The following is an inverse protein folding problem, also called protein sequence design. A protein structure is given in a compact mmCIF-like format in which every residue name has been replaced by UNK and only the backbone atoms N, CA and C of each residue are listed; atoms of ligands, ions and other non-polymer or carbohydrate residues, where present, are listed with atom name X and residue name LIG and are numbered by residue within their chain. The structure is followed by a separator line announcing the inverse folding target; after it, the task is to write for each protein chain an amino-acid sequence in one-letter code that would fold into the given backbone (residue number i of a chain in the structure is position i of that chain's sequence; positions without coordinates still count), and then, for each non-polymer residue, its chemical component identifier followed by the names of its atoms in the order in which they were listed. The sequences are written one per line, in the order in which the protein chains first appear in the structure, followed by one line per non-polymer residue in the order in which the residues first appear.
data_IF_754187184013
#
_entry.id   IF_754187184013
#
_cell.length_a   1.000
_cell.length_b   1.000
_cell.length_c   1.000
_cell.angle_alpha   90.00
_cell.angle_beta   90.00
_cell.angle_gamma   90.00
#
_symmetry.space_group_name_H-M   'P 1'
#
loop_
_entity.id
_entity.type
_entity.pdbx_description
1 polymer ?
#
# COMPACT_ATOMS: atom_id res chain seq x y z
N UNK A 1 -29.51 13.06 35.45
CA UNK A 1 -29.11 12.22 35.95
C UNK A 1 -28.16 11.81 34.57
N UNK A 2 -26.18 11.51 34.90
CA UNK A 2 -25.18 10.94 34.11
C UNK A 2 -25.75 9.40 33.13
N UNK A 3 -25.76 10.00 31.76
CA UNK A 3 -24.32 9.61 31.27
C UNK A 3 -23.79 7.88 30.98
N UNK A 4 -23.80 7.33 29.64
CA UNK A 4 -23.06 6.54 29.23
C UNK A 4 -23.28 6.18 27.76
N UNK A 5 -22.74 7.24 27.05
CA UNK A 5 -22.36 6.96 25.63
C UNK A 5 -21.20 6.20 25.25
N UNK A 6 -21.07 5.00 25.04
CA UNK A 6 -19.83 4.48 24.45
C UNK A 6 -19.38 4.71 23.32
N UNK A 7 -18.51 5.56 23.27
CA UNK A 7 -17.55 5.78 21.88
C UNK A 7 -16.75 4.94 21.42
N UNK A 8 -17.07 3.87 20.69
CA UNK A 8 -16.70 3.06 19.91
C UNK A 8 -15.44 3.23 18.84
N UNK A 9 -14.98 3.37 18.89
CA UNK A 9 -13.90 4.24 18.23
C UNK A 9 -13.33 2.68 17.03
N UNK A 10 -13.13 3.20 15.54
CA UNK A 10 -13.16 2.40 14.89
C UNK A 10 -11.56 1.45 15.03
N UNK A 11 -10.70 2.30 15.67
CA UNK A 11 -9.42 1.49 15.92
C UNK A 11 -9.34 0.50 16.77
N UNK A 12 -11.02 0.03 17.77
CA UNK A 12 -11.25 -1.22 18.64
C UNK A 12 -11.62 -1.90 17.81
N UNK A 13 -12.54 -2.32 16.83
CA UNK A 13 -12.67 -3.12 15.96
C UNK A 13 -11.76 -4.10 15.63
N UNK A 14 -10.72 -3.21 15.20
CA UNK A 14 -9.33 -4.11 14.29
C UNK A 14 -8.58 -5.39 15.60
N UNK A 15 -9.01 -4.70 16.92
CA UNK A 15 -8.43 -5.84 18.36
C UNK A 15 -8.88 -6.77 18.31
N UNK A 16 -9.61 -6.95 17.88
CA UNK A 16 -10.93 -8.32 18.02
C UNK A 16 -11.13 -9.48 17.38
N UNK A 17 -11.30 -8.84 15.76
CA UNK A 17 -10.73 -9.99 14.70
C UNK A 17 -9.56 -10.68 14.56
N UNK A 18 -8.22 -10.40 15.31
CA UNK A 18 -7.57 -10.85 15.10
C UNK A 18 -6.91 -11.49 16.79
N UNK A 19 -6.48 -12.76 16.89
CA UNK A 19 -6.02 -13.88 17.48
C UNK A 19 -6.52 -14.88 17.63
N UNK A 20 -5.73 -16.16 17.84
CA UNK A 20 -3.91 -15.77 17.62
C UNK A 20 -4.36 -18.02 17.32
N UNK A 21 -3.52 -17.79 16.09
CA UNK A 21 -2.27 -19.03 16.33
C UNK A 21 -0.85 -18.52 15.72
N UNK A 22 0.20 -17.87 16.70
CA UNK A 22 1.49 -17.55 17.23
C UNK A 22 1.64 -16.99 18.05
N UNK A 23 2.07 -17.64 19.45
CA UNK A 23 2.87 -16.35 20.52
C UNK A 23 4.19 -15.88 19.98
N UNK A 24 4.39 -14.65 19.91
CA UNK A 24 5.54 -14.09 19.94
C UNK A 24 5.30 -12.60 20.52
N UNK A 25 5.74 -12.88 21.80
CA UNK A 25 5.70 -11.50 22.72
C UNK A 25 7.00 -10.33 22.27
N UNK A 26 6.49 -8.89 21.72
CA UNK A 26 7.22 -8.32 21.75
C UNK A 26 6.60 -7.17 21.97
N UNK A 27 8.04 -6.40 22.88
CA UNK A 27 7.85 -4.93 24.14
C UNK A 27 6.71 -4.00 23.72
N UNK A 28 6.19 -3.26 24.32
CA UNK A 28 5.66 -1.92 24.38
C UNK A 28 6.78 -0.84 23.72
N UNK A 29 6.66 -0.33 23.18
CA UNK A 29 7.68 1.08 22.99
C UNK A 29 7.25 1.94 22.74
N UNK A 30 6.50 2.48 24.03
CA UNK A 30 5.88 4.01 23.92
C UNK A 30 6.16 4.76 25.06
N UNK A 31 6.96 5.54 24.49
CA UNK A 31 7.23 6.71 25.17
C UNK A 31 8.92 7.24 24.50
N UNK A 32 8.67 7.86 23.58
CA UNK A 32 10.10 8.65 22.25
C UNK A 32 9.27 9.48 21.41
N UNK A 33 8.39 10.01 21.35
CA UNK A 33 7.51 10.66 20.75
C UNK A 33 7.21 12.27 21.21
N UNK A 34 7.72 12.33 22.73
CA UNK A 34 7.15 13.61 23.44
C UNK A 34 8.56 14.70 23.37
N UNK A 35 9.55 14.18 23.00
CA UNK A 35 11.07 14.87 23.08
C UNK A 35 11.78 15.91 21.96
N UNK A 36 11.43 15.09 20.69
CA UNK A 36 11.52 16.23 19.55
C UNK A 36 11.00 17.78 19.52
N UNK A 37 10.09 18.10 19.80
CA UNK A 37 9.24 19.19 19.67
C UNK A 37 9.29 20.53 20.59
N UNK A 38 10.48 19.81 21.56
CA UNK A 38 10.90 21.33 22.69
C UNK A 38 12.24 21.76 22.22
N UNK A 39 13.27 21.55 21.20
CA UNK A 39 14.31 22.03 20.99
C UNK A 39 14.55 22.56 19.22
N UNK A 40 13.61 22.87 19.11
CA UNK A 40 12.95 24.44 17.69
C UNK A 40 12.84 25.71 18.01
N UNK A 41 12.77 25.78 19.01
CA UNK A 41 12.95 27.21 19.65
C UNK A 41 13.79 27.95 19.72
N UNK A 42 15.39 27.87 19.71
CA UNK A 42 16.37 28.60 20.07
C UNK A 42 17.23 28.81 18.68
N UNK A 43 18.06 29.83 18.38
CA UNK A 43 18.87 30.73 17.72
C UNK A 43 18.62 30.88 16.49
N UNK A 44 17.58 31.94 16.37
CA UNK A 44 17.74 32.55 15.00
C UNK A 44 19.03 33.75 14.97
N UNK A 45 19.68 33.83 13.75
CA UNK A 45 20.78 35.05 13.62
C UNK A 45 21.75 34.29 13.01
N UNK A 46 22.29 34.52 11.86
CA UNK A 46 23.79 34.59 10.97
C UNK A 46 23.68 34.23 9.66
N UNK A 47 23.84 35.94 8.66
CA UNK A 47 24.35 35.83 7.75
C UNK A 47 25.15 35.99 7.25
N UNK A 48 26.12 34.72 6.51
CA UNK A 48 27.05 34.91 5.35
C UNK A 48 26.71 34.25 4.00
N UNK A 49 27.62 35.34 2.92
CA UNK A 49 27.37 34.69 1.47
C UNK A 49 28.35 33.75 1.47
N UNK A 50 27.84 33.68 -0.04
CA UNK A 50 28.45 32.84 -1.32
C UNK A 50 30.40 32.45 -1.25
N UNK A 51 30.32 31.22 -1.54
CA UNK A 51 31.48 30.48 -2.10
C UNK A 51 31.14 29.05 -2.85
N UNK A 52 31.73 28.97 -4.21
CA UNK A 52 31.51 27.65 -4.91
C UNK A 52 32.99 27.22 -4.37
N UNK A 53 33.14 25.50 -3.87
CA UNK A 53 34.52 24.99 -3.76
C UNK A 53 34.06 23.61 -4.66
N UNK A 54 34.35 22.75 -5.68
CA UNK A 54 34.31 21.44 -5.82
C UNK A 54 35.19 20.38 -4.75
N UNK A 55 35.27 19.54 -4.35
CA UNK A 55 36.53 18.60 -3.94
C UNK A 55 35.64 16.98 -4.03
N UNK A 56 35.83 16.58 -4.80
CA UNK A 56 36.10 14.94 -4.54
C UNK A 56 36.84 14.78 -3.17
N UNK A 57 36.59 13.89 -2.53
CA UNK A 57 37.63 12.36 -2.01
C UNK A 57 36.54 11.16 -1.61
N UNK A 58 37.17 10.47 -1.63
CA UNK A 58 36.91 8.73 -1.40
C UNK A 58 37.34 8.38 0.39
N UNK A 59 36.41 7.25 0.74
CA UNK A 59 36.92 6.49 1.41
C UNK A 59 37.63 6.94 2.76
N UNK A 60 36.90 6.11 4.07
CA UNK A 60 37.12 5.88 5.09
C UNK A 60 35.69 5.17 5.99
N UNK A 61 36.39 3.47 6.15
CA UNK A 61 35.45 2.71 6.80
C UNK A 61 36.54 2.47 8.13
N UNK A 62 35.93 2.27 9.64
CA UNK A 62 36.15 1.25 10.40
C UNK A 62 36.60 2.35 11.70
N UNK A 63 36.78 1.93 13.15
CA UNK A 63 36.25 0.58 13.40
C UNK A 63 35.54 0.50 15.11
N UNK A 64 34.74 -0.11 14.88
CA UNK A 64 34.04 0.06 16.21
C UNK A 64 34.12 -1.96 16.90
N UNK A 65 35.45 -1.89 16.96
CA UNK A 65 35.54 -3.53 17.59
C UNK A 65 37.08 -3.33 19.05
N UNK A 66 36.71 -2.72 20.03
CA UNK A 66 37.34 -2.87 21.03
C UNK A 66 36.92 -2.37 22.28
N UNK A 67 35.71 -3.07 22.71
CA UNK A 67 35.83 -3.50 24.51
C UNK A 67 34.85 -5.21 24.46
N UNK A 68 35.73 -5.47 25.40
CA UNK A 68 35.86 -6.69 25.90
C UNK A 68 37.02 -7.15 25.68
N UNK A 69 38.10 -7.31 26.48
CA UNK A 69 38.97 -8.64 26.73
C UNK A 69 39.70 -7.70 27.75
N UNK A 70 39.52 -7.62 29.33
CA UNK A 70 40.68 -7.95 30.46
C UNK A 70 40.12 -8.45 31.68
N UNK A 71 40.43 -9.18 31.86
CA UNK A 71 40.09 -9.98 33.54
C UNK A 71 39.17 -11.03 33.25
N UNK A 72 39.54 -12.26 33.80
CA UNK A 72 40.53 -13.13 34.43
C UNK A 72 40.70 -14.34 34.51
N UNK A 73 42.11 -15.30 34.44
CA UNK A 73 41.74 -16.45 34.46
C UNK A 73 41.54 -17.11 36.12
N UNK A 74 40.35 -17.98 35.56
CA UNK A 74 40.50 -19.40 36.57
C UNK A 74 40.02 -20.28 35.58
N UNK A 75 40.60 -21.53 35.66
CA UNK A 75 39.92 -22.92 35.33
C UNK A 75 39.45 -23.29 36.21
N UNK A 76 38.27 -23.87 35.65
CA UNK A 76 37.23 -24.82 36.21
C UNK A 76 37.03 -25.89 35.27
N UNK A 77 37.15 -27.15 35.46
CA UNK A 77 36.83 -28.28 33.98
C UNK A 77 35.68 -28.95 34.90
N UNK A 78 34.49 -28.04 33.99
CA UNK A 78 33.62 -29.21 33.56
C UNK A 78 33.46 -29.57 32.00
N UNK A 79 33.07 -30.84 32.25
CA UNK A 79 32.47 -31.78 31.20
C UNK A 79 30.98 -31.45 31.03
N UNK A 80 31.01 -30.87 29.65
CA UNK A 80 29.67 -31.08 29.16
C UNK A 80 29.59 -31.50 27.62
N UNK A 81 28.73 -32.46 27.97
CA UNK A 81 28.44 -33.32 26.97
C UNK A 81 28.09 -32.54 25.63
N UNK A 82 28.65 -33.34 24.20
CA UNK A 82 28.36 -33.56 23.34
C UNK A 82 26.18 -32.91 23.00
N UNK A 83 26.05 -32.59 23.08
CA UNK A 83 24.61 -32.13 22.97
C UNK A 83 24.29 -31.43 21.46
N UNK A 84 24.62 -32.32 20.42
CA UNK A 84 23.89 -32.02 19.05
C UNK A 84 22.53 -31.53 18.76
N UNK A 85 22.81 -29.60 18.90
CA UNK A 85 21.66 -28.61 18.80
C UNK A 85 20.63 -28.62 17.76
N UNK A 86 20.90 -29.80 16.40
CA UNK A 86 20.26 -29.46 15.55
C UNK A 86 20.07 -30.79 15.04
N UNK A 87 19.09 -31.48 14.53
CA UNK A 87 19.28 -33.03 14.13
C UNK A 87 19.83 -32.99 12.55
N UNK A 88 20.87 -33.19 11.84
CA UNK A 88 20.99 -33.08 10.63
C UNK A 88 20.63 -34.51 9.87
N UNK A 89 19.23 -34.79 10.17
CA UNK A 89 18.43 -35.25 8.86
C UNK A 89 17.07 -35.03 8.83
N UNK A 90 17.59 -34.20 7.47
CA UNK A 90 16.80 -34.06 6.40
C UNK A 90 17.35 -33.24 4.90
N UNK A 91 18.06 -33.91 4.46
CA UNK A 91 18.58 -34.38 3.01
C UNK A 91 18.77 -35.47 2.48
N UNK A 92 17.32 -36.05 2.32
CA UNK A 92 17.37 -37.23 1.31
C UNK A 92 15.86 -36.97 0.49
N UNK A 93 15.32 -36.01 -0.40
CA UNK A 93 14.37 -36.35 -1.25
C UNK A 93 14.97 -35.53 -2.51
N UNK A 94 15.78 -36.76 -3.02
CA UNK A 94 16.47 -36.40 -4.62
C UNK A 94 15.42 -36.99 -4.92
N UNK A 95 14.02 -36.32 -5.05
CA UNK A 95 13.65 -36.88 -6.67
C UNK A 95 13.70 -35.65 -7.82
N UNK A 96 14.94 -35.95 -8.74
CA UNK A 96 14.78 -35.72 -9.93
C UNK A 96 13.72 -35.90 -10.53
N UNK A 97 12.08 -35.24 -10.45
CA UNK A 97 11.31 -35.29 -11.25
C UNK A 97 11.53 -34.43 -12.53
N UNK A 98 12.23 -34.48 -13.88
CA UNK A 98 11.62 -33.83 -15.04
C UNK A 98 10.38 -33.81 -15.06
N UNK A 99 10.00 -32.83 -14.69
CA UNK A 99 9.02 -32.11 -14.52
C UNK A 99 8.46 -31.55 -15.93
N UNK A 100 7.79 -32.56 -17.26
CA UNK A 100 6.65 -32.28 -18.02
C UNK A 100 6.78 -30.56 -18.33
N UNK A 101 7.71 -29.74 -17.92
CA UNK A 101 6.66 -28.12 -18.22
C UNK A 101 5.47 -28.01 -18.92
N UNK A 102 4.58 -28.58 -18.23
CA UNK A 102 3.10 -28.17 -18.53
C UNK A 102 2.50 -27.13 -18.16
N UNK A 103 2.52 -25.81 -18.75
CA UNK A 103 2.26 -24.67 -18.74
C UNK A 103 0.78 -24.43 -18.24
N UNK A 104 0.23 -24.14 -16.75
CA UNK A 104 -0.97 -24.34 -16.28
C UNK A 104 -2.04 -23.46 -17.09
N UNK A 105 -2.76 -24.46 -17.13
CA UNK A 105 -3.97 -24.11 -17.88
C UNK A 105 -4.61 -22.23 -17.75
N UNK A 106 -4.09 -21.21 -19.17
CA UNK A 106 -4.85 -20.23 -18.99
C UNK A 106 -3.36 -18.85 -18.93
N UNK A 107 -2.26 -19.76 -18.46
CA UNK A 107 -1.03 -19.01 -18.18
C UNK A 107 -0.50 -18.48 -19.52
N UNK A 108 0.05 -17.32 -19.88
CA UNK A 108 1.03 -16.92 -21.03
C UNK A 108 2.38 -17.81 -21.38
N UNK A 109 2.89 -18.51 -22.38
CA UNK A 109 3.84 -18.92 -22.37
C UNK A 109 5.00 -17.77 -22.40
N UNK A 110 5.04 -16.62 -22.63
CA UNK A 110 5.87 -16.13 -22.69
C UNK A 110 6.34 -15.54 -21.03
N UNK A 111 5.12 -15.31 -20.30
CA UNK A 111 5.48 -15.05 -18.78
C UNK A 111 5.92 -16.51 -18.12
N UNK A 112 5.11 -17.58 -18.50
CA UNK A 112 5.89 -18.56 -17.61
C UNK A 112 7.34 -18.87 -17.85
N UNK A 113 7.64 -19.07 -19.22
CA UNK A 113 9.15 -19.04 -19.04
C UNK A 113 10.06 -17.98 -18.50
N UNK A 114 9.92 -16.74 -18.28
CA UNK A 114 10.24 -15.62 -17.24
C UNK A 114 10.29 -16.52 -15.83
N UNK A 115 8.93 -16.77 -15.75
CA UNK A 115 8.61 -17.30 -14.30
C UNK A 115 9.66 -18.42 -14.22
N UNK A 116 9.41 -19.31 -14.66
CA UNK A 116 10.39 -20.55 -14.52
C UNK A 116 11.85 -20.31 -14.56
N UNK A 117 12.77 -19.31 -15.12
CA UNK A 117 13.54 -19.08 -15.42
C UNK A 117 13.97 -17.82 -13.60
N UNK A 118 13.10 -17.29 -13.35
CA UNK A 118 13.33 -17.09 -12.00
C UNK A 118 13.23 -17.79 -10.83
N UNK A 119 12.39 -18.84 -10.63
CA UNK A 119 12.33 -19.80 -9.84
C UNK A 119 13.35 -20.52 -9.95
N UNK A 120 14.21 -20.83 -11.01
CA UNK A 120 15.20 -21.70 -10.90
C UNK A 120 16.66 -20.71 -10.94
N UNK A 121 16.45 -19.54 -11.04
CA UNK A 121 18.07 -19.26 -10.68
C UNK A 121 17.63 -18.75 -9.34
N UNK A 122 16.67 -18.24 -8.51
CA UNK A 122 16.17 -18.02 -7.26
C UNK A 122 16.52 -19.44 -6.08
N UNK A 123 16.74 -20.29 -6.63
CA UNK A 123 16.32 -21.62 -5.75
C UNK A 123 17.57 -21.68 -4.67
N UNK A 124 17.28 -22.07 -3.41
CA UNK A 124 18.46 -22.07 -2.42
C UNK A 124 19.76 -22.55 -2.24
N UNK A 125 19.70 -23.37 -3.55
CA UNK A 125 20.80 -24.00 -3.82
C UNK A 125 21.65 -23.50 -5.03
N UNK A 126 21.30 -22.37 -5.85
CA UNK A 126 22.09 -21.85 -6.58
C UNK A 126 22.72 -20.46 -6.54
N UNK A 127 24.05 -20.42 -6.39
CA UNK A 127 25.23 -19.55 -6.23
C UNK A 127 25.02 -18.22 -6.88
N UNK A 128 25.23 -17.06 -5.71
CA UNK A 128 25.05 -15.47 -5.92
C UNK A 128 25.37 -15.16 -6.93
N UNK A 129 26.15 -15.51 -7.76
CA UNK A 129 26.68 -15.03 -8.90
C UNK A 129 25.73 -15.79 -10.26
N UNK A 130 24.82 -16.70 -9.60
CA UNK A 130 23.88 -16.52 -10.93
C UNK A 130 22.52 -15.94 -10.74
N UNK A 131 22.67 -15.30 -9.57
CA UNK A 131 21.37 -14.62 -9.44
C UNK A 131 20.51 -13.83 -10.56
N UNK A 132 19.46 -13.95 -10.43
CA UNK A 132 18.40 -12.91 -11.77
C UNK A 132 19.25 -11.19 -11.88
N UNK A 133 19.11 -10.60 -12.91
CA UNK A 133 19.58 -9.12 -12.45
C UNK A 133 18.29 -8.62 -11.90
N UNK A 134 18.70 -7.43 -11.20
CA UNK A 134 17.72 -7.14 -10.58
C UNK A 134 16.04 -6.63 -11.26
N UNK A 135 16.48 -6.25 -12.34
CA UNK A 135 14.92 -5.63 -13.84
C UNK A 135 14.15 -6.92 -13.88
N UNK A 136 14.90 -8.22 -13.60
CA UNK A 136 14.04 -9.37 -14.54
C UNK A 136 12.79 -9.66 -13.54
N UNK A 137 12.62 -9.33 -12.51
CA UNK A 137 10.98 -9.07 -11.58
C UNK A 137 10.45 -8.41 -12.73
N UNK A 138 10.69 -7.02 -12.79
CA UNK A 138 10.37 -5.87 -13.68
C UNK A 138 9.61 -6.58 -14.94
N UNK A 139 10.34 -7.26 -15.63
CA UNK A 139 10.13 -7.89 -17.22
C UNK A 139 9.33 -9.46 -16.87
N UNK A 140 9.05 -9.75 -15.95
CA UNK A 140 8.38 -11.02 -15.78
C UNK A 140 6.85 -10.28 -15.32
N UNK A 141 6.80 -9.10 -13.87
CA UNK A 141 5.30 -8.63 -13.88
C UNK A 141 4.96 -7.98 -15.04
N UNK A 142 5.63 -7.02 -16.31
CA UNK A 142 5.16 -5.89 -17.53
C UNK A 142 4.64 -7.58 -18.19
N UNK A 143 5.51 -8.71 -18.61
CA UNK A 143 4.45 -9.86 -18.86
C UNK A 143 2.96 -10.41 -18.67
N UNK A 144 2.64 -10.07 -17.15
CA UNK A 144 1.36 -10.42 -16.69
C UNK A 144 0.48 -10.04 -17.94
N UNK A 145 -0.39 -10.77 -18.68
CA UNK A 145 -2.16 -11.06 -19.61
C UNK A 145 -3.15 -11.48 -19.09
N UNK A 146 -2.83 -12.43 -18.29
CA UNK A 146 -4.11 -13.21 -17.32
C UNK A 146 -3.99 -12.65 -16.33
N UNK A 147 -5.02 -13.45 -15.49
CA UNK A 147 -5.33 -13.43 -14.14
C UNK A 147 -4.48 -14.89 -13.51
N UNK A 148 -4.65 -15.73 -14.84
CA UNK A 148 -3.86 -16.89 -14.40
C UNK A 148 -1.94 -16.90 -14.24
N UNK A 149 -1.65 -16.00 -15.01
CA UNK A 149 -0.64 -15.06 -14.92
C UNK A 149 -0.53 -14.88 -13.44
N UNK A 150 -1.61 -13.89 -12.95
CA UNK A 150 -1.09 -13.37 -11.62
C UNK A 150 -1.08 -14.00 -10.31
N UNK A 151 -2.07 -15.12 -11.04
CA UNK A 151 -1.67 -16.39 -9.82
C UNK A 151 -0.35 -16.88 -9.43
N UNK A 152 0.70 -17.05 -10.54
CA UNK A 152 1.68 -17.85 -10.09
C UNK A 152 2.58 -16.51 -9.65
N UNK A 153 2.26 -15.33 -9.34
CA UNK A 153 3.07 -14.11 -9.26
C UNK A 153 3.49 -14.18 -7.46
N UNK A 154 2.80 -14.68 -6.82
CA UNK A 154 3.35 -14.43 -5.03
C UNK A 154 4.17 -16.17 -5.00
N UNK A 155 4.39 -16.52 -5.54
CA UNK A 155 5.79 -17.56 -5.75
C UNK A 155 6.70 -17.13 -5.87
N UNK A 156 6.60 -16.38 -7.12
CA UNK A 156 8.03 -16.03 -7.27
C UNK A 156 8.82 -14.55 -6.60
N UNK A 157 7.62 -13.73 -6.30
CA UNK A 157 7.90 -12.60 -5.11
C UNK A 157 8.71 -12.95 -3.83
N UNK A 158 7.80 -13.94 -3.89
CA UNK A 158 8.22 -14.74 -2.41
C UNK A 158 9.76 -15.61 -2.79
N UNK A 159 10.00 -15.92 -3.56
CA UNK A 159 11.28 -16.24 -3.57
C UNK A 159 12.12 -15.51 -3.64
N UNK A 160 11.97 -14.20 -5.00
CA UNK A 160 12.96 -12.90 -4.99
C UNK A 160 13.23 -12.28 -3.49
N UNK A 161 12.18 -12.54 -2.55
CA UNK A 161 12.10 -12.09 -1.10
C UNK A 161 13.33 -12.69 -0.47
N UNK A 162 12.95 -13.89 -0.34
CA UNK A 162 14.08 -15.06 0.65
C UNK A 162 15.21 -14.62 -0.05
N UNK A 163 15.67 -14.67 -1.32
CA UNK A 163 17.08 -14.17 -1.67
C UNK A 163 17.50 -13.18 -1.97
N UNK A 164 16.89 -12.21 -0.56
CA UNK A 164 17.37 -10.69 -0.44
C UNK A 164 17.03 -9.82 -1.81
N UNK A 165 16.58 -10.23 -2.22
CA UNK A 165 16.59 -9.23 -3.81
C UNK A 165 15.54 -8.20 -3.41
N UNK A 166 15.89 -6.78 -4.08
CA UNK A 166 15.21 -5.39 -3.61
C UNK A 166 13.96 -5.61 -4.42
N UNK A 167 12.98 -4.91 -3.68
CA UNK A 167 11.52 -4.84 -3.99
C UNK A 167 11.50 -3.48 -4.35
N UNK A 168 11.57 -2.31 -4.91
CA UNK A 168 11.26 -1.32 -5.01
C UNK A 168 9.57 -0.57 -4.80
N UNK A 169 9.78 0.17 -4.97
CA UNK A 169 7.93 1.29 -4.69
C UNK A 169 7.35 0.93 -5.98
N UNK A 170 8.64 1.54 -7.17
CA UNK A 170 7.74 1.25 -8.42
C UNK A 170 7.77 -0.22 -8.95
N UNK A 171 8.76 -1.01 -8.27
CA UNK A 171 8.34 -2.91 -8.48
C UNK A 171 6.96 -2.94 -8.04
N UNK A 172 6.81 -2.99 -7.02
CA UNK A 172 5.39 -2.88 -6.12
C UNK A 172 3.96 -2.23 -6.71
N UNK A 173 4.02 -0.73 -7.81
CA UNK A 173 3.31 -0.55 -8.10
C UNK A 173 2.94 -1.47 -9.66
N UNK A 174 4.07 -1.52 -10.22
CA UNK A 174 3.98 -2.50 -11.58
C UNK A 174 3.03 -3.42 -11.28
N UNK A 175 3.24 -4.27 -10.05
CA UNK A 175 2.74 -5.45 -9.52
C UNK A 175 0.89 -5.21 -9.23
N UNK A 176 0.62 -4.23 -8.63
CA UNK A 176 -0.50 -3.98 -8.51
C UNK A 176 -1.15 -3.40 -9.53
N UNK A 177 -0.91 -2.26 -10.29
CA UNK A 177 -1.33 -2.11 -11.34
C UNK A 177 -1.33 -2.93 -12.84
N UNK A 178 -0.93 -3.86 -13.06
CA UNK A 178 -0.88 -5.24 -14.01
C UNK A 178 -2.22 -6.20 -13.03
N UNK A 179 -1.87 -6.82 -11.95
CA UNK A 179 -2.86 -7.35 -11.38
C UNK A 179 -4.24 -6.80 -11.12
N UNK A 180 -4.31 -5.42 -11.20
CA UNK A 180 -5.68 -4.97 -11.27
C UNK A 180 -6.20 -5.30 -12.82
N UNK A 181 -5.48 -4.75 -13.85
CA UNK A 181 -5.75 -4.41 -15.41
C UNK A 181 -6.20 -6.17 -15.62
N UNK A 182 -5.70 -7.33 -14.80
CA UNK A 182 -5.95 -9.01 -15.19
C UNK A 182 -7.49 -9.11 -13.89
N UNK A 183 -8.36 -8.32 -13.29
CA UNK A 183 -9.21 -8.46 -12.28
C UNK A 183 -8.74 -9.54 -11.26
N UNK A 184 -7.00 -9.47 -11.03
CA UNK A 184 -6.55 -10.03 -9.84
C UNK A 184 -5.82 -9.54 -8.91
N UNK A 185 -7.13 -8.68 -8.24
CA UNK A 185 -7.16 -7.35 -7.13
C UNK A 185 -6.34 -8.11 -5.63
N UNK A 186 -7.12 -9.56 -6.08
CA UNK A 186 -7.19 -10.75 -4.61
C UNK A 186 -5.94 -11.26 -4.27
N UNK A 187 -5.02 -11.20 -5.42
CA UNK A 187 -3.50 -11.63 -5.25
C UNK A 187 -2.89 -10.76 -4.89
N UNK A 188 -3.11 -9.74 -4.79
CA UNK A 188 -2.53 -8.18 -4.76
C UNK A 188 -2.59 -8.12 -3.12
N UNK A 189 -3.81 -7.84 -2.91
CA UNK A 189 -4.48 -7.95 -1.25
C UNK A 189 -3.91 -9.10 -0.28
N UNK A 190 -3.89 -10.27 -0.94
CA UNK A 190 -2.97 -11.29 -0.68
C UNK A 190 -2.20 -10.85 0.21
N UNK A 191 -0.27 -10.15 -1.24
CA UNK A 191 0.60 -10.01 -0.71
C UNK A 191 0.66 -8.65 -0.09
N UNK A 192 0.06 -8.01 0.42
CA UNK A 192 0.00 -6.81 1.01
C UNK A 192 -0.74 -7.21 2.57
N UNK A 193 -0.88 -8.16 2.86
CA UNK A 193 -1.26 -8.64 4.00
C UNK A 193 -0.23 -9.73 5.01
N UNK A 194 0.27 -10.10 4.09
CA UNK A 194 1.72 -10.34 4.57
C UNK A 194 3.09 -9.48 4.41
N UNK A 195 3.31 -8.69 4.71
CA UNK A 195 4.69 -7.86 4.76
C UNK A 195 6.01 -8.41 5.54
N UNK A 196 5.64 -9.34 5.99
CA UNK A 196 7.32 -9.84 6.34
C UNK A 196 7.43 -11.06 4.73
N UNK A 197 6.42 -11.51 4.13
CA UNK A 197 7.01 -12.43 3.41
C UNK A 197 7.06 -12.13 1.71
N UNK A 198 6.66 -10.97 1.33
CA UNK A 198 6.33 -10.20 0.41
C UNK A 198 7.38 -8.43 0.58
N UNK A 199 7.21 -8.26 1.53
CA UNK A 199 7.62 -6.53 1.51
C UNK A 199 7.39 -5.28 0.37
N UNK A 200 6.43 -5.93 -0.17
CA UNK A 200 5.87 -4.77 -1.18
C UNK A 200 5.57 -3.35 -0.09
N UNK A 201 5.68 -2.30 -0.94
CA UNK A 201 6.47 -0.61 -0.47
C UNK A 201 5.00 -0.30 -1.49
N UNK A 202 3.78 -0.37 -1.26
CA UNK A 202 2.45 0.51 -1.88
C UNK A 202 2.85 2.00 -1.36
N UNK A 203 1.71 2.91 -2.19
CA UNK A 203 1.75 4.06 -2.19
C UNK A 203 0.22 4.47 -2.14
N UNK A 204 -0.29 5.42 -1.95
CA UNK A 204 -1.66 6.09 -2.02
C UNK A 204 -2.47 5.58 -2.77
N UNK A 205 -1.49 5.85 -4.34
CA UNK A 205 -2.47 5.47 -5.52
C UNK A 205 -2.48 3.94 -5.76
N UNK A 206 -1.71 3.35 -5.45
CA UNK A 206 -1.66 1.69 -5.58
C UNK A 206 -2.85 1.20 -4.74
N UNK A 207 -2.92 1.95 -3.22
CA UNK A 207 -4.33 1.30 -2.65
C UNK A 207 -5.73 1.52 -3.39
N UNK A 208 -5.69 3.15 -3.97
CA UNK A 208 -6.53 3.82 -4.69
C UNK A 208 -7.17 2.78 -5.58
N UNK A 209 -6.10 2.50 -6.60
CA UNK A 209 -6.08 1.56 -7.78
C UNK A 209 -6.86 -0.48 -7.09
N UNK A 210 -6.58 -0.79 -6.09
CA UNK A 210 -6.76 -1.68 -5.61
C UNK A 210 -8.31 -1.68 -4.86
N UNK A 211 -8.65 -0.37 -4.55
CA UNK A 211 -9.92 -0.17 -3.65
C UNK A 211 -10.77 0.12 -5.05
N UNK A 212 -10.55 0.90 -6.18
CA UNK A 212 -11.70 1.12 -7.24
C UNK A 212 -11.06 -0.20 -8.25
N UNK A 213 -10.76 -1.33 -7.93
CA UNK A 213 -10.71 -2.33 -8.75
C UNK A 213 -11.85 -3.30 -8.15
N UNK A 214 -11.83 -3.89 -6.33
CA UNK A 214 -13.16 -3.95 -5.45
C UNK A 214 -14.04 -3.19 -5.99
N UNK A 215 -14.15 -1.80 -5.88
CA UNK A 215 -15.45 -1.17 -6.40
C UNK A 215 -15.74 -1.26 -7.05
N UNK A 216 -15.21 -1.93 -8.63
CA UNK A 216 -16.37 -1.93 -10.17
C UNK A 216 -16.85 -3.58 -10.06
N UNK A 217 -15.71 -4.45 -9.08
CA UNK A 217 -16.96 -5.39 -9.07
C UNK A 217 -18.03 -5.21 -8.80
N UNK A 218 -18.39 -4.70 -7.65
CA UNK A 218 -19.95 -4.21 -7.15
C UNK A 218 -20.61 -3.78 -7.70
N UNK A 219 -20.49 -2.55 -8.72
CA UNK A 219 -21.28 -2.03 -9.26
C UNK A 219 -21.25 -2.93 -10.68
N UNK A 220 -20.69 -3.21 -11.52
CA UNK A 220 -20.57 -4.72 -12.42
C UNK A 220 -20.23 -6.05 -12.20
N UNK A 221 -21.09 -7.04 -12.07
CA UNK A 221 -21.15 -8.12 -11.37
C UNK A 221 -20.60 -9.20 -12.86
N UNK A 222 -20.95 -8.43 -14.35
CA UNK A 222 -20.75 -9.07 -15.73
C UNK A 222 -19.53 -9.34 -16.22
N UNK A 223 -18.42 -8.39 -15.32
CA UNK A 223 -17.16 -8.74 -15.72
C UNK A 223 -16.78 -10.10 -15.54
N UNK A 224 -16.92 -10.81 -14.15
CA UNK A 224 -16.62 -12.04 -14.00
C UNK A 224 -17.29 -13.28 -13.92
N UNK A 225 -16.51 -13.74 -15.64
CA UNK A 225 -17.61 -14.94 -15.59
C UNK A 225 -17.02 -16.77 -14.23
N UNK A 226 -16.72 -16.05 -13.70
CA UNK A 226 -15.24 -17.12 -12.68
C UNK A 226 -15.20 -17.18 -11.53
N UNK A 227 -15.53 -15.66 -10.64
CA UNK A 227 -15.51 -15.86 -9.55
C UNK A 227 -17.01 -15.47 -8.49
N UNK A 228 -17.43 -16.24 -7.87
CA UNK A 228 -18.51 -16.02 -7.24
C UNK A 228 -18.31 -15.65 -5.58
N UNK A 229 -17.70 -14.33 -5.66
CA UNK A 229 -17.92 -14.21 -4.65
C UNK A 229 -19.13 -13.05 -4.37
N UNK A 230 -19.80 -13.26 -2.57
CA UNK A 230 -20.22 -12.80 -2.23
C UNK A 230 -20.49 -10.68 -2.72
N UNK A 231 -21.30 -10.13 -3.36
CA UNK A 231 -20.73 -8.37 -3.00
C UNK A 231 -20.24 -8.31 -1.43
N UNK A 232 -21.32 -8.57 -0.78
CA UNK A 232 -20.96 -7.94 0.60
C UNK A 232 -19.18 -8.45 0.80
N UNK A 233 -19.02 -9.66 0.94
CA UNK A 233 -17.41 -9.61 0.87
C UNK A 233 -16.36 -9.03 -0.10
N UNK A 234 -17.00 -8.78 -0.93
CA UNK A 234 -16.00 -8.02 -1.85
C UNK A 234 -16.00 -6.64 -0.97
N UNK A 235 -17.03 -5.94 -0.79
CA UNK A 235 -17.14 -4.47 0.14
C UNK A 235 -16.29 -5.07 1.36
N UNK A 236 -15.88 -5.97 1.84
CA UNK A 236 -15.08 -6.29 3.06
C UNK A 236 -14.10 -6.34 2.72
N UNK A 237 -13.72 -6.84 1.68
CA UNK A 237 -12.07 -6.63 1.21
C UNK A 237 -11.73 -5.19 1.16
N UNK A 238 -12.89 -4.39 0.36
CA UNK A 238 -12.83 -2.92 0.05
C UNK A 238 -12.09 -2.33 1.18
N UNK A 239 -13.34 -2.72 2.63
CA UNK A 239 -12.60 -2.11 4.01
C UNK A 239 -11.25 -2.42 4.41
N UNK A 240 -11.17 -3.46 4.46
CA UNK A 240 -9.79 -3.78 4.82
C UNK A 240 -8.97 -3.90 4.06
N UNK A 241 -8.82 -2.92 2.24
CA UNK A 241 -7.89 -2.64 2.01
C UNK A 241 -7.77 -1.45 2.41
N UNK A 242 -8.47 0.18 2.25
CA UNK A 242 -8.96 0.58 3.28
C UNK A 242 -7.65 0.67 4.94
N UNK A 243 -8.02 -0.33 5.70
CA UNK A 243 -7.29 -0.38 7.05
C UNK A 243 -6.17 -0.54 6.44
N UNK A 244 -5.71 -1.32 5.63
CA UNK A 244 -4.11 -2.25 5.71
C UNK A 244 -3.27 -0.43 5.50
N UNK A 245 -3.81 0.62 4.83
CA UNK A 245 -3.24 1.67 4.32
C UNK A 245 -2.41 2.37 6.10
N UNK A 246 -3.04 2.03 7.03
CA UNK A 246 -2.25 2.61 8.28
C UNK A 246 -1.08 1.42 8.58
N UNK A 247 -1.98 0.24 8.10
CA UNK A 247 -0.25 -1.08 8.53
C UNK A 247 0.91 -0.13 7.73
N UNK A 248 0.45 0.11 6.18
CA UNK A 248 1.78 0.65 5.91
C UNK A 248 2.35 2.26 6.02
N UNK A 249 1.49 3.12 6.64
CA UNK A 249 2.05 4.11 7.24
C UNK A 249 1.74 5.33 6.15
N UNK A 250 0.67 4.47 5.26
CA UNK A 250 0.32 5.55 4.31
C UNK A 250 -1.23 6.08 4.63
N UNK A 251 -1.08 7.11 4.38
CA UNK A 251 -2.40 8.44 5.01
C UNK A 251 -3.81 7.90 4.20
N UNK A 252 -4.55 7.63 5.01
CA UNK A 252 -6.29 7.51 4.54
C UNK A 252 -6.66 8.78 4.44
N UNK A 253 -6.50 10.16 4.88
CA UNK A 253 -7.55 11.12 4.56
C UNK A 253 -7.64 11.90 3.26
N UNK A 254 -7.86 10.96 2.37
CA UNK A 254 -8.24 11.39 1.05
C UNK A 254 -9.62 11.39 0.81
N UNK A 255 -10.14 12.59 0.09
CA UNK A 255 -11.36 12.62 0.16
C UNK A 255 -12.49 11.46 -1.31
N UNK A 256 -11.19 11.11 -2.26
CA UNK A 256 -11.78 10.42 -3.34
C UNK A 256 -12.14 9.24 -2.42
N UNK A 257 -10.87 8.77 -1.70
CA UNK A 257 -10.93 7.15 -0.99
C UNK A 257 -12.14 7.13 -0.73
N UNK A 258 -12.23 7.90 0.44
CA UNK A 258 -13.23 7.99 0.81
C UNK A 258 -14.85 7.46 0.28
N UNK A 259 -14.91 8.78 -0.65
CA UNK A 259 -16.02 8.90 -2.15
C UNK A 259 -15.82 7.13 -2.42
N UNK A 260 -14.99 6.47 -3.16
CA UNK A 260 -14.92 4.89 -3.26
C UNK A 260 -15.74 4.43 -2.02
N UNK A 261 -15.26 4.22 -0.96
CA UNK A 261 -15.83 3.45 -0.04
C UNK A 261 -17.42 3.85 0.13
N UNK A 262 -17.89 4.68 0.11
CA UNK A 262 -19.39 5.39 0.53
C UNK A 262 -19.83 5.34 -1.17
N UNK A 263 -19.59 5.26 -2.22
CA UNK A 263 -20.11 5.05 -3.54
C UNK A 263 -20.46 3.18 -3.48
N UNK A 264 -18.86 2.36 -3.09
CA UNK A 264 -19.17 1.24 -3.76
C UNK A 264 -20.61 0.96 -2.32
N UNK A 265 -20.41 1.35 -1.00
CA UNK A 265 -21.60 1.04 -0.10
C UNK A 265 -22.55 1.01 -0.93
N UNK A 266 -23.40 2.26 -1.39
CA UNK A 266 -24.63 2.86 -1.63
C UNK A 266 -24.48 1.69 -2.64
N UNK A 267 -23.46 1.82 -3.66
CA UNK A 267 -24.38 0.71 -4.76
C UNK A 267 -24.64 -0.68 -4.26
N UNK A 268 -24.14 -1.56 -3.16
CA UNK A 268 -24.40 -2.55 -3.07
C UNK A 268 -26.34 -2.63 -2.69
N UNK A 269 -26.82 -1.60 -2.01
CA UNK A 269 -27.91 -1.41 -1.67
C UNK A 269 -28.10 -2.50 -0.38
N UNK A 270 -27.38 -2.86 0.42
CA UNK A 270 -27.65 -3.22 1.64
C UNK A 270 -28.01 -2.59 2.79
N UNK A 271 -29.03 -3.11 3.80
CA UNK A 271 -29.14 -3.13 5.34
C UNK A 271 -27.24 -2.27 5.63
N UNK A 272 -26.41 -3.24 5.52
CA UNK A 272 -25.09 -3.09 5.83
C UNK A 272 -24.34 -2.10 5.47
N UNK A 273 -24.24 -2.32 3.67
CA UNK A 273 -23.81 -1.24 3.11
C UNK A 273 -24.56 0.19 3.30
N UNK A 274 -25.72 0.19 3.78
CA UNK A 274 -26.68 1.91 4.57
C UNK A 274 -25.65 2.00 5.81
N UNK A 275 -25.97 1.51 6.79
CA UNK A 275 -24.75 1.37 7.78
C UNK A 275 -23.16 1.80 7.61
N UNK A 276 -22.58 1.10 7.02
CA UNK A 276 -21.58 1.64 6.56
C UNK A 276 -20.95 2.86 6.35
N UNK A 277 -22.00 3.51 5.31
CA UNK A 277 -22.24 4.68 4.96
C UNK A 277 -22.27 5.69 5.52
N UNK A 278 -23.36 5.41 6.89
CA UNK A 278 -22.94 6.35 7.89
C UNK A 278 -22.27 6.76 8.70
N UNK A 279 -21.29 5.59 8.93
CA UNK A 279 -19.85 5.57 9.85
C UNK A 279 -19.17 5.92 9.12
N UNK A 280 -18.72 6.32 7.73
CA UNK A 280 -18.17 6.61 6.76
C UNK A 280 -17.62 7.85 6.81
N UNK A 281 -19.50 7.81 6.16
CA UNK A 281 -19.55 9.77 5.74
C UNK A 281 -19.42 10.26 7.26
N UNK A 282 -19.65 9.61 8.13
CA UNK A 282 -19.03 10.86 9.77
C UNK A 282 -17.78 10.83 9.92
N UNK A 283 -17.23 9.55 10.00
CA UNK A 283 -15.94 9.98 9.96
C UNK A 283 -14.96 10.43 8.82
N UNK A 284 -15.20 10.72 7.45
CA UNK A 284 -14.91 11.53 6.29
C UNK A 284 -15.49 12.95 7.01
N UNK A 285 -16.49 13.16 7.48
CA UNK A 285 -17.08 14.80 8.08
C UNK A 285 -16.12 15.15 9.25
N UNK A 286 -15.88 14.21 10.16
CA UNK A 286 -14.65 14.36 11.32
C UNK A 286 -13.12 14.91 10.90
N UNK A 287 -12.88 14.34 10.23
CA UNK A 287 -11.46 14.09 9.14
C UNK A 287 -11.73 15.17 7.99
N UNK A 288 -11.80 16.04 7.82
CA UNK A 288 -12.02 17.01 6.38
C UNK A 288 -11.23 17.89 6.92
N UNK A 289 -10.97 18.41 8.15
CA UNK A 289 -9.64 19.40 8.37
C UNK A 289 -8.38 18.70 8.12
N UNK A 290 -8.49 17.25 8.02
CA UNK A 290 -6.92 16.54 7.90
C UNK A 290 -6.81 16.51 6.58
N UNK A 291 -7.77 15.87 5.66
CA UNK A 291 -8.02 16.25 4.28
C UNK A 291 -7.71 17.71 3.60
N UNK A 292 -7.86 18.75 3.67
CA UNK A 292 -7.25 19.59 3.36
C UNK A 292 -6.21 20.04 3.55
N UNK A 293 -5.52 19.78 4.28
CA UNK A 293 -3.86 19.55 4.57
C UNK A 293 -3.27 18.85 3.33
N UNK A 294 -4.15 17.72 3.19
CA UNK A 294 -2.77 16.74 2.33
C UNK A 294 -3.61 16.12 0.73
N UNK A 295 -4.44 16.63 0.78
CA UNK A 295 -5.31 16.79 -0.80
C UNK A 295 -4.87 18.14 -1.18
N UNK A 296 -4.61 19.11 -1.07
CA UNK A 296 -3.26 20.23 -1.98
C UNK A 296 -2.54 20.37 -1.74
N UNK A 297 -1.77 19.43 -0.64
CA UNK A 297 -0.09 18.73 -0.76
C UNK A 297 -0.39 17.56 -1.57
N UNK A 298 -0.18 18.28 -2.77
CA UNK A 298 0.59 17.23 -4.16
C UNK A 298 1.48 18.45 -4.02
N UNK A 299 3.47 17.94 -3.46
CA UNK A 299 4.15 18.84 -3.58
C UNK A 299 4.52 19.07 -4.82
N UNK A 300 4.78 20.26 -5.41
CA UNK A 300 4.52 20.20 -6.91
C UNK A 300 5.67 19.64 -7.61
N UNK A 301 5.54 18.80 -8.35
CA UNK A 301 6.93 18.01 -8.63
C UNK A 301 8.12 18.72 -8.81
N UNK A 302 9.17 18.37 -8.57
CA UNK A 302 10.19 20.07 -8.66
C UNK A 302 10.51 19.68 -9.76
N UNK A 303 10.95 21.09 -10.39
CA UNK A 303 11.31 21.06 -11.74
C UNK A 303 11.91 19.66 -12.07
N UNK A 304 12.73 19.72 -11.56
CA UNK A 304 14.02 18.72 -12.23
C UNK A 304 13.37 17.06 -11.52
N UNK A 305 12.63 16.78 -11.44
CA UNK A 305 11.61 15.37 -11.70
C UNK A 305 10.65 15.77 -12.33
N UNK A 306 10.23 16.49 -12.72
CA UNK A 306 8.97 17.26 -13.99
C UNK A 306 10.23 16.39 -15.19
N UNK A 307 10.88 17.15 -15.08
CA UNK A 307 11.96 17.30 -16.58
C UNK A 307 12.54 15.23 -16.54
N UNK A 308 13.08 14.50 -15.16
CA UNK A 308 13.30 13.85 -15.05
C UNK A 308 12.14 12.45 -16.35
N UNK A 309 10.86 12.82 -15.39
CA UNK A 309 9.58 12.08 -15.55
C UNK A 309 9.05 12.47 -17.15
N UNK A 310 9.30 13.60 -17.75
CA UNK A 310 9.11 13.85 -19.30
C UNK A 310 10.48 13.00 -19.82
N UNK A 311 11.63 13.06 -19.21
CA UNK A 311 12.99 12.43 -20.32
C UNK A 311 12.36 10.65 -20.14
N UNK A 312 11.61 10.42 -19.59
CA UNK A 312 11.52 8.46 -19.49
C UNK A 312 10.00 8.22 -20.14
N UNK A 313 9.42 9.47 -21.04
CA UNK A 313 8.40 9.44 -22.00
C UNK A 313 6.97 8.49 -20.77
N UNK A 314 7.17 8.80 -19.23
CA UNK A 314 6.31 8.30 -18.25
C UNK A 314 5.02 9.58 -18.00
N UNK A 315 4.22 9.64 -19.10
CA UNK A 315 2.84 10.54 -18.88
C UNK A 315 2.67 9.70 -17.69
N UNK A 316 2.66 10.83 -16.41
CA UNK A 316 1.72 10.54 -15.26
C UNK A 316 0.26 11.32 -15.91
N UNK A 317 -0.60 10.58 -16.22
CA UNK A 317 -1.83 11.36 -16.63
C UNK A 317 -2.54 11.27 -15.15
N UNK A 318 -1.85 10.63 -13.97
CA UNK A 318 -2.78 10.65 -12.55
C UNK A 318 -1.89 12.42 -12.07
N UNK A 319 -1.47 13.27 -12.86
CA UNK A 319 -0.90 14.25 -12.31
C UNK A 319 -2.06 15.88 -13.52
N UNK A 320 -2.33 15.28 -14.12
CA UNK A 320 -3.26 16.13 -14.84
C UNK A 320 -4.53 16.72 -14.43
N UNK A 321 -4.49 18.11 -14.87
CA UNK A 321 -5.81 18.22 -14.59
C UNK A 321 -7.05 17.81 -14.62
N UNK A 322 -7.67 17.26 -15.64
CA UNK A 322 -8.37 16.15 -15.80
C UNK A 322 -9.04 15.08 -15.53
N UNK A 323 -7.38 14.85 -14.53
CA UNK A 323 -7.51 13.85 -13.50
C UNK A 323 -7.91 14.28 -12.22
N UNK A 324 -7.79 15.69 -11.97
CA UNK A 324 -7.59 16.14 -10.78
C UNK A 324 -9.69 16.62 -10.96
N UNK A 325 -9.61 16.91 -11.77
CA UNK A 325 -11.33 17.37 -12.18
C UNK A 325 -12.46 16.19 -12.46
N UNK A 326 -12.21 15.27 -12.63
CA UNK A 326 -12.57 13.97 -12.63
C UNK A 326 -12.70 13.47 -11.33
N UNK A 327 -11.85 13.41 -10.31
CA UNK A 327 -11.95 13.41 -9.10
C UNK A 327 -13.04 14.05 -8.29
N UNK A 328 -12.83 15.24 -8.57
CA UNK A 328 -13.31 16.29 -8.07
C UNK A 328 -15.25 16.11 -7.88
N UNK A 329 -15.40 15.42 -9.45
CA UNK A 329 -16.56 15.27 -10.02
C UNK A 329 -16.91 14.12 -9.22
N UNK A 330 -16.59 12.97 -9.40
CA UNK A 330 -17.15 11.92 -8.44
C UNK A 330 -16.95 12.00 -6.99
N UNK A 331 -16.62 12.97 -6.54
CA UNK A 331 -16.65 13.24 -5.00
C UNK A 331 -18.13 14.25 -4.48
N UNK A 332 -18.40 14.98 -5.54
CA UNK A 332 -19.49 15.72 -5.74
C UNK A 332 -20.70 14.66 -5.87
N UNK A 333 -20.75 14.03 -7.28
CA UNK A 333 -21.77 12.80 -7.55
C UNK A 333 -22.22 11.96 -5.98
N UNK A 334 -20.93 11.77 -4.94
CA UNK A 334 -21.57 11.46 -3.94
C UNK A 334 -21.96 12.04 -2.79
N UNK A 335 -21.00 12.80 -2.89
CA UNK A 335 -21.97 14.21 -1.99
C UNK A 335 -23.46 14.85 -2.44
N UNK A 336 -23.65 14.66 -2.91
CA UNK A 336 -25.27 15.24 -3.59
C UNK A 336 -26.47 13.64 -2.95
N UNK A 337 -25.47 12.29 -3.47
CA UNK A 337 -26.56 11.38 -2.49
C UNK A 337 -26.63 11.53 -1.04
N UNK A 338 -25.84 12.23 -0.47
CA UNK A 338 -25.61 11.71 0.98
C UNK A 338 -26.94 13.15 1.70
N UNK A 339 -26.26 14.63 1.02
CA UNK A 339 -27.18 15.71 1.20
C UNK A 339 -28.56 15.61 1.20
N UNK A 340 -29.04 14.62 0.05
CA UNK A 340 -30.50 14.05 -0.06
C UNK A 340 -30.43 13.19 0.75
N UNK A 341 -29.94 11.70 1.39
CA UNK A 341 -30.23 11.01 2.08
C UNK A 341 -30.30 11.75 3.99
N UNK A 342 -29.19 12.37 4.00
CA UNK A 342 -29.25 13.33 5.61
C UNK A 342 -30.52 14.27 5.54
N UNK A 343 -31.16 14.87 4.44
CA UNK A 343 -32.06 15.30 4.63
C UNK A 343 -33.78 14.87 4.62
N UNK A 344 -33.67 14.09 3.64
CA UNK A 344 -34.94 13.45 3.38
C UNK A 344 -35.02 12.01 4.90
N UNK A 345 -34.09 10.99 4.57
CA UNK A 345 -34.42 9.79 5.42
C UNK A 345 -33.92 10.03 6.97
N UNK A 346 -32.78 11.12 6.94
CA UNK A 346 -32.05 10.58 8.55
C UNK A 346 -32.92 12.05 9.27
N UNK A 347 -33.30 13.01 8.95
CA UNK A 347 -33.49 14.61 8.85
C UNK A 347 -32.22 14.97 10.18
N UNK A 348 -31.12 14.65 9.38
CA UNK A 348 -29.91 15.10 10.18
C UNK A 348 -29.59 16.90 9.53
N UNK A 349 -29.77 17.77 9.58
CA UNK A 349 -29.98 18.88 9.01
C UNK A 349 -28.26 19.37 9.06
N UNK A 350 -27.77 19.42 9.88
CA UNK A 350 -26.85 19.60 10.25
C UNK A 350 -25.47 18.94 9.20
N UNK A 351 -25.31 17.55 8.99
CA UNK A 351 -24.71 17.05 8.30
C UNK A 351 -24.90 17.50 6.84
N UNK A 352 -26.44 17.11 6.17
CA UNK A 352 -26.54 17.80 5.03
C UNK A 352 -26.26 19.20 4.87
N UNK A 353 -25.83 19.89 5.40
CA UNK A 353 -25.71 21.63 5.70
C UNK A 353 -24.28 21.10 5.23
N UNK A 354 -23.33 20.30 5.86
CA UNK A 354 -21.82 20.42 6.15
C UNK A 354 -21.58 19.49 4.11
N UNK A 355 -22.18 18.71 4.11
CA UNK A 355 -22.32 18.32 2.54
C UNK A 355 -22.46 19.73 1.54
N UNK A 356 -23.59 20.26 1.64
CA UNK A 356 -23.48 21.48 0.48
C UNK A 356 -22.64 22.67 0.28
N UNK A 357 -22.44 22.87 1.79
CA UNK A 357 -20.87 23.40 1.61
C UNK A 357 -19.41 22.72 1.14
N UNK A 358 -19.48 21.69 1.26
CA UNK A 358 -18.42 20.75 0.82
C UNK A 358 -18.41 20.63 -1.30
N UNK A 359 -20.03 20.81 -1.18
CA UNK A 359 -20.37 20.28 -2.73
C UNK A 359 -20.20 21.82 -3.35
N UNK A 360 -20.14 22.66 -2.83
CA UNK A 360 -20.02 24.29 -3.67
C UNK A 360 -18.50 24.55 -3.34
N UNK A 361 -17.82 24.27 -2.82
CA UNK A 361 -16.54 24.36 -2.26
C UNK A 361 -15.43 23.62 -3.19
N UNK A 362 -15.75 22.61 -3.54
CA UNK A 362 -15.34 21.65 -4.52
C UNK A 362 -16.02 21.64 -6.12
N UNK A 363 -17.30 22.61 -6.69
CA UNK A 363 -17.28 23.45 -7.88
C UNK A 363 -16.58 24.28 -7.96
N UNK A 364 -16.54 25.07 -7.28
CA UNK A 364 -15.25 26.21 -7.02
C UNK A 364 -13.94 25.87 -7.64
N UNK A 365 -13.90 24.96 -6.75
CA UNK A 365 -12.07 24.07 -7.35
C UNK A 365 -12.08 23.44 -8.77
N UNK A 366 -13.15 23.06 -9.20
CA UNK A 366 -13.45 23.02 -10.29
C UNK A 366 -13.43 23.86 -11.52
N UNK A 367 -14.21 24.86 -10.92
CA UNK A 367 -13.76 26.01 -12.30
C UNK A 367 -12.81 26.73 -12.07
N UNK A 368 -12.08 27.32 -11.30
CA UNK A 368 -10.41 27.55 -11.02
C UNK A 368 -9.59 26.96 -11.71
N UNK A 369 -9.55 24.77 -11.72
CA UNK A 369 -8.71 24.48 -12.46
C UNK A 369 -8.69 24.36 -13.74
N UNK A 370 -10.09 24.72 -14.59
CA UNK A 370 -10.96 25.09 -15.43
C UNK A 370 -9.84 26.38 -16.13
N UNK A 371 -9.92 27.30 -15.40
CA UNK A 371 -9.65 28.77 -15.69
C UNK A 371 -7.83 28.86 -15.94
N UNK A 372 -7.47 28.16 -15.19
CA UNK A 372 -5.67 27.55 -15.79
C UNK A 372 -5.54 27.08 -16.75
N UNK A 373 -6.38 25.61 -16.67
CA UNK A 373 -6.03 24.84 -17.84
C UNK A 373 -6.33 25.28 -19.03
N UNK A 374 -6.95 26.46 -19.40
CA UNK A 374 -7.22 27.46 -20.82
C UNK A 374 -6.59 28.50 -20.19
N UNK A 375 -5.06 28.88 -19.70
CA UNK A 375 -4.24 29.89 -19.56
C UNK A 375 -3.06 29.04 -20.08
N UNK A 376 -2.94 28.12 -19.78
CA UNK A 376 -2.15 27.26 -20.53
C UNK A 376 -2.06 26.87 -21.91
N UNK A 377 -3.17 27.08 -22.14
CA UNK A 377 -3.16 26.92 -24.07
C UNK A 377 -3.21 28.27 -24.93
#
# INVERSE_FOLDING_TARGET
MFSKCVLVSTKALFRHSLRPYTKFGILKFTDLFLTQNLLRGVISQGKINNSRELHNNKVCLGPVQTILKKGTEERDTLELGNGELFPTILLQDSSETKQTLTIPAGASQEFYNLYIEIINKTQPTTPLHEFPKHGRLNNLIYHIKTREDALLLPKAVSQWRKKLLPSTPITTRFIIKKCCEVNAEDVVFHMLTDRTKYALLPNREGFRWIMLAFANKIVDPSSEKKISLDKQEILDYLYKTFGLMAYYDVSQYDAHLYAILISASLKLDSKKGWERVDVTASEFLENLDKMDNEALELHPISPDEEEELKRRNDKFSEYSVESRISRLVSCIDMVDILDKWYTESKQDTAKAENFRILKESWKNEIKKLKIEEGSLL
#
